data_IF_334474387959
#
_entry.id   IF_334474387959
#
_cell.length_a   1.000
_cell.length_b   1.000
_cell.length_c   1.000
_cell.angle_alpha   90.00
_cell.angle_beta   90.00
_cell.angle_gamma   90.00
#
_symmetry.space_group_name_H-M   'P 1'
#
loop_
_entity.id
_entity.type
_entity.pdbx_description
1 polymer ?
#
# COMPACT_ATOMS: atom_id res chain seq x y z
N UNK A 1 -19.81 26.92 9.64
CA UNK A 1 -19.40 27.27 10.47
C UNK A 1 -18.68 26.42 10.79
N UNK A 2 -17.12 26.30 9.86
CA UNK A 2 -16.23 25.32 9.89
C UNK A 2 -15.50 24.53 11.44
N UNK A 3 -15.60 23.68 11.51
CA UNK A 3 -14.68 23.23 12.93
C UNK A 3 -13.29 23.04 12.30
N UNK A 4 -12.31 24.38 12.11
CA UNK A 4 -11.00 24.09 11.22
C UNK A 4 -10.35 23.23 12.32
N UNK A 5 -9.35 22.78 11.55
CA UNK A 5 -8.40 21.38 11.80
C UNK A 5 -7.79 22.41 12.95
N UNK A 6 -7.37 21.97 14.13
CA UNK A 6 -6.64 22.19 15.25
C UNK A 6 -5.49 21.56 15.06
N UNK A 7 -4.66 22.05 14.36
CA UNK A 7 -3.18 21.39 14.32
C UNK A 7 -2.64 20.84 15.70
N UNK A 8 -3.17 21.37 16.62
CA UNK A 8 -2.96 21.31 18.14
C UNK A 8 -3.10 19.90 18.48
N UNK A 9 -4.68 19.87 17.91
CA UNK A 9 -4.94 18.29 18.59
C UNK A 9 -4.15 17.11 17.92
N UNK A 10 -3.54 17.60 16.56
CA UNK A 10 -3.05 16.34 15.96
C UNK A 10 -1.52 16.39 16.49
N UNK A 11 -1.20 17.72 17.08
CA UNK A 11 -0.03 17.90 18.14
C UNK A 11 0.09 16.75 19.38
N UNK A 12 -0.96 16.86 19.84
CA UNK A 12 -1.24 16.32 21.41
C UNK A 12 -1.45 14.85 20.92
N UNK A 13 -1.99 14.43 20.13
CA UNK A 13 -2.20 12.68 19.99
C UNK A 13 -0.39 12.24 19.38
N UNK A 14 0.28 12.80 18.49
CA UNK A 14 1.23 12.13 18.53
C UNK A 14 2.11 12.53 19.73
N UNK A 15 2.12 13.53 20.49
CA UNK A 15 2.69 13.56 21.91
C UNK A 15 2.77 12.19 23.06
N UNK A 16 1.02 11.61 22.66
CA UNK A 16 0.31 10.64 23.40
C UNK A 16 1.26 9.50 23.05
N UNK A 17 1.48 9.24 21.53
CA UNK A 17 1.82 7.97 20.31
C UNK A 17 3.63 7.99 20.95
N UNK A 18 3.86 9.17 21.72
CA UNK A 18 5.71 9.43 21.61
C UNK A 18 6.79 9.04 20.48
N UNK A 19 5.59 9.14 18.91
CA UNK A 19 6.37 9.07 17.80
C UNK A 19 6.98 10.44 17.38
N UNK A 20 8.02 10.27 17.42
CA UNK A 20 8.97 11.63 16.48
C UNK A 20 8.65 11.36 14.89
N UNK A 21 8.07 10.72 14.37
CA UNK A 21 7.84 10.89 12.67
C UNK A 21 7.06 11.40 12.68
N UNK A 22 6.90 11.71 11.07
CA UNK A 22 6.24 12.02 10.39
C UNK A 22 4.93 11.55 9.82
N UNK A 23 5.59 10.21 9.96
CA UNK A 23 4.20 9.07 9.28
C UNK A 23 3.61 8.04 10.32
N UNK A 24 2.45 8.14 10.21
CA UNK A 24 1.59 7.22 11.01
C UNK A 24 1.81 5.36 10.36
N UNK A 25 2.32 4.39 11.29
CA UNK A 25 1.49 3.16 11.23
C UNK A 25 0.39 2.29 10.93
N UNK A 26 -0.12 1.83 9.86
CA UNK A 26 -0.74 1.16 9.45
C UNK A 26 -1.99 1.05 11.23
N UNK A 27 -1.46 0.41 12.08
CA UNK A 27 -2.25 0.11 13.42
C UNK A 27 -2.36 1.83 14.11
N UNK A 28 -1.43 2.79 13.78
CA UNK A 28 -1.42 4.33 14.78
C UNK A 28 -2.84 4.96 13.68
N UNK A 29 -2.70 4.59 12.45
CA UNK A 29 -3.94 5.09 11.83
C UNK A 29 -5.47 4.62 11.85
N UNK A 30 -5.50 2.67 12.26
CA UNK A 30 -6.90 2.59 12.16
C UNK A 30 -7.32 3.48 14.00
N UNK A 31 -6.41 3.39 14.73
CA UNK A 31 -6.96 3.74 16.08
C UNK A 31 -7.48 5.49 16.18
N UNK A 32 -6.94 6.55 14.94
CA UNK A 32 -6.72 7.38 14.52
C UNK A 32 -8.07 7.61 14.51
N UNK A 33 -8.25 6.74 13.08
CA UNK A 33 -9.84 7.10 12.18
C UNK A 33 -10.60 6.32 13.54
N UNK A 34 -11.05 5.09 14.08
CA UNK A 34 -11.59 4.65 14.91
C UNK A 34 -11.77 5.39 16.38
N UNK A 35 -11.37 6.57 16.78
CA UNK A 35 -11.41 7.46 17.69
C UNK A 35 -12.25 8.38 17.78
N UNK A 36 -12.90 8.34 16.22
CA UNK A 36 -14.65 9.06 15.75
C UNK A 36 -14.19 10.66 15.22
N UNK A 37 -12.70 11.28 15.97
CA UNK A 37 -12.41 12.58 15.73
C UNK A 37 -11.92 12.94 13.85
N UNK A 38 -11.30 12.07 13.70
CA UNK A 38 -11.06 12.68 12.69
C UNK A 38 -11.84 12.80 10.87
N UNK A 39 -13.12 12.01 11.44
CA UNK A 39 -13.89 11.66 10.24
C UNK A 39 -14.65 13.38 10.19
N UNK A 40 -14.98 14.12 10.65
CA UNK A 40 -15.34 15.84 10.32
C UNK A 40 -14.36 16.76 10.26
N UNK A 41 -14.38 16.54 8.89
CA UNK A 41 -13.54 17.72 7.99
C UNK A 41 -12.41 17.25 7.12
N UNK A 42 -11.97 15.48 7.42
CA UNK A 42 -11.52 15.12 6.19
C UNK A 42 -11.82 14.86 4.74
N UNK A 43 -10.65 15.74 3.74
CA UNK A 43 -11.53 14.95 2.23
C UNK A 43 -12.23 13.39 2.42
N UNK A 44 -13.04 12.87 2.29
CA UNK A 44 -13.66 11.82 2.02
C UNK A 44 -12.69 10.68 0.81
N UNK A 45 -11.86 10.97 0.11
CA UNK A 45 -11.21 11.05 -1.09
C UNK A 45 -10.08 10.71 -0.16
N UNK A 46 -9.34 11.26 0.92
CA UNK A 46 -8.05 11.00 0.98
C UNK A 46 -8.06 10.02 2.31
N UNK A 47 -9.24 9.59 3.07
CA UNK A 47 -9.48 9.06 4.14
C UNK A 47 -9.85 7.43 3.26
N UNK A 48 -10.47 7.53 2.29
CA UNK A 48 -10.57 6.53 1.13
C UNK A 48 -9.38 5.62 0.86
N UNK A 49 -8.25 6.82 0.41
CA UNK A 49 -7.34 6.36 0.00
C UNK A 49 -6.45 5.33 1.26
N UNK A 50 -6.40 6.65 2.29
CA UNK A 50 -5.72 5.84 3.34
C UNK A 50 -6.06 4.29 3.73
N UNK A 51 -7.38 4.47 3.89
CA UNK A 51 -7.95 3.37 4.70
C UNK A 51 -7.73 1.91 3.32
N UNK A 52 -7.94 2.48 2.60
CA UNK A 52 -7.75 1.47 1.47
C UNK A 52 -5.86 1.00 1.15
N UNK A 53 -4.98 1.86 1.41
CA UNK A 53 -3.76 1.34 1.55
C UNK A 53 -3.37 0.38 2.69
N UNK A 54 -4.51 0.80 4.35
CA UNK A 54 -4.23 -0.04 5.17
C UNK A 54 -4.72 -1.60 4.83
N UNK A 55 -6.04 -1.38 4.76
CA UNK A 55 -6.58 -2.84 3.97
C UNK A 55 -6.18 -3.29 3.24
N UNK A 56 -4.94 -2.59 2.05
CA UNK A 56 -4.03 -3.76 1.54
C UNK A 56 -2.23 -4.63 1.83
N UNK A 57 -2.18 -3.56 2.87
CA UNK A 57 -1.10 -4.12 3.32
C UNK A 57 -1.78 -4.89 4.37
N UNK A 58 -2.65 -4.66 5.86
CA UNK A 58 -2.58 -5.83 6.15
C UNK A 58 -4.21 -7.02 6.15
N UNK A 59 -4.32 -6.68 5.11
CA UNK A 59 -5.35 -7.43 4.92
C UNK A 59 -5.06 -8.63 4.00
N UNK A 60 -4.59 -8.04 2.47
CA UNK A 60 -4.21 -8.63 1.21
C UNK A 60 -2.61 -9.23 1.57
N UNK A 61 -1.89 -8.69 2.42
CA UNK A 61 -0.52 -8.78 2.34
C UNK A 61 0.25 -8.01 1.37
N UNK A 62 -0.10 -6.93 1.01
CA UNK A 62 0.48 -6.31 -0.59
C UNK A 62 1.51 -5.57 -0.24
N UNK A 63 3.37 -6.01 -0.46
CA UNK A 63 4.14 -5.42 0.17
C UNK A 63 4.37 -3.69 -0.93
N UNK A 64 3.75 -4.32 -1.82
CA UNK A 64 4.20 -3.25 -3.12
C UNK A 64 3.53 -3.73 -4.67
N UNK A 65 2.68 -2.89 -5.31
CA UNK A 65 2.55 -3.05 -6.59
C UNK A 65 2.59 -2.36 -7.64
N UNK A 66 2.68 -2.02 -9.11
CA UNK A 66 2.84 -1.60 -10.03
C UNK A 66 3.62 -2.00 -11.04
N UNK A 67 3.29 -1.46 -11.97
CA UNK A 67 3.77 -1.61 -13.45
C UNK A 67 4.85 -2.03 -13.60
N UNK A 68 5.23 -3.13 -14.54
CA UNK A 68 6.83 -3.17 -14.75
C UNK A 68 6.59 -4.29 -16.00
N UNK A 69 7.92 -3.58 -16.56
CA UNK A 69 8.33 -4.96 -17.73
C UNK A 69 8.71 -5.77 -17.83
N UNK A 70 8.44 -6.97 -18.46
CA UNK A 70 8.35 -8.42 -17.98
C UNK A 70 8.36 -8.84 -19.69
N UNK A 71 10.13 -9.62 -19.52
CA UNK A 71 10.70 -10.57 -20.41
C UNK A 71 9.59 -11.78 -20.95
N UNK A 72 9.40 -12.00 -21.87
CA UNK A 72 8.85 -13.37 -22.42
C UNK A 72 9.28 -14.83 -22.31
N UNK A 73 8.75 -15.87 -21.75
CA UNK A 73 9.64 -16.89 -21.90
C UNK A 73 9.94 -17.49 -22.86
N UNK A 74 8.98 -17.97 -23.68
CA UNK A 74 8.90 -18.17 -25.21
C UNK A 74 9.45 -17.46 -26.46
N UNK A 75 8.81 -16.47 -26.57
CA UNK A 75 8.94 -14.87 -27.60
C UNK A 75 9.57 -14.13 -26.65
N UNK A 76 10.76 -14.00 -26.88
CA UNK A 76 11.37 -12.61 -26.03
C UNK A 76 10.82 -11.41 -26.00
N UNK A 77 10.13 -11.23 -26.08
CA UNK A 77 9.17 -9.72 -26.41
C UNK A 77 8.87 -9.36 -24.70
N UNK A 78 8.91 -7.92 -24.27
CA UNK A 78 9.19 -7.07 -23.44
C UNK A 78 7.55 -6.94 -23.37
N UNK A 79 6.60 -7.21 -22.53
CA UNK A 79 5.56 -6.95 -22.00
C UNK A 79 4.86 -5.58 -20.95
N UNK A 80 4.27 -4.60 -20.88
CA UNK A 80 4.05 -4.46 -19.37
C UNK A 80 3.03 -5.22 -18.72
N UNK A 81 3.18 -5.36 -17.73
CA UNK A 81 2.08 -5.92 -16.40
C UNK A 81 2.00 -5.33 -15.59
N UNK A 82 1.06 -5.48 -14.38
CA UNK A 82 0.87 -5.18 -13.28
C UNK A 82 1.66 -5.86 -12.42
N UNK A 83 2.21 -5.69 -11.43
CA UNK A 83 3.01 -6.73 -10.29
C UNK A 83 2.19 -6.74 -9.22
N UNK A 84 1.87 -7.80 -8.56
CA UNK A 84 1.89 -7.58 -7.08
C UNK A 84 2.62 -8.40 -6.53
N UNK A 85 3.19 -7.43 -5.25
CA UNK A 85 4.42 -8.41 -4.15
C UNK A 85 3.75 -8.32 -3.08
N UNK A 86 3.53 -9.94 -2.54
CA UNK A 86 3.49 -10.35 -1.37
C UNK A 86 4.84 -11.11 -0.99
N UNK A 87 4.52 -11.52 0.32
CA UNK A 87 5.10 -12.23 1.17
C UNK A 87 6.31 -13.70 0.28
N UNK A 88 5.27 -14.10 -0.41
CA UNK A 88 5.01 -15.71 -0.04
C UNK A 88 5.09 -15.59 -1.81
N UNK A 89 5.25 -14.31 -2.79
CA UNK A 89 4.78 -14.48 -4.12
C UNK A 89 4.72 -13.66 -4.93
N UNK A 90 5.53 -13.26 -5.97
CA UNK A 90 5.26 -12.59 -7.07
C UNK A 90 4.26 -12.51 -8.00
N UNK A 91 2.94 -12.20 -8.27
CA UNK A 91 1.47 -12.06 -9.04
C UNK A 91 1.69 -11.30 -9.94
N UNK A 92 1.51 -11.63 -11.31
CA UNK A 92 1.08 -10.40 -12.23
C UNK A 92 -0.04 -10.68 -12.68
N UNK A 93 -0.57 -9.62 -13.79
CA UNK A 93 -2.36 -8.87 -14.04
C UNK A 93 -1.70 -8.67 -15.55
N UNK A 94 -2.87 -8.52 -16.18
CA UNK A 94 -2.71 -7.77 -17.68
C UNK A 94 -2.65 -6.76 -17.45
N UNK A 95 -3.99 -5.84 -16.13
CA UNK A 95 -3.61 -4.36 -15.42
C UNK A 95 -3.74 -4.22 -14.06
N UNK A 96 -4.11 -3.58 -14.06
CA UNK A 96 -4.17 -3.02 -12.00
C UNK A 96 -5.44 -3.61 -11.85
N UNK A 97 -6.88 -3.71 -12.67
CA UNK A 97 -8.18 -3.97 -11.91
C UNK A 97 -7.71 -5.60 -11.72
N UNK A 98 -6.76 -6.34 -11.34
CA UNK A 98 -5.81 -7.55 -10.84
C UNK A 98 -7.84 -8.84 -11.59
N UNK A 99 -8.25 -8.72 -12.58
CA UNK A 99 -8.81 -9.66 -13.38
C UNK A 99 -8.48 -10.05 -14.09
N UNK A 100 -7.27 -10.23 -14.39
CA UNK A 100 -6.71 -11.54 -15.62
C UNK A 100 -5.34 -11.46 -14.92
N UNK A 101 -5.42 -12.41 -14.22
CA UNK A 101 -4.01 -13.23 -13.66
C UNK A 101 -3.38 -13.63 -14.54
N UNK A 102 -2.00 -13.23 -15.06
CA UNK A 102 -1.13 -13.63 -16.23
C UNK A 102 -0.43 -15.20 -15.39
N UNK A 103 -0.04 -14.50 -14.56
CA UNK A 103 0.67 -15.58 -13.63
C UNK A 103 1.05 -15.80 -12.42
N UNK A 104 2.13 -16.48 -11.77
CA UNK A 104 2.65 -16.47 -9.88
C UNK A 104 3.79 -16.76 -10.28
N UNK A 105 5.04 -16.34 -9.50
CA UNK A 105 6.23 -16.77 -8.83
C UNK A 105 6.27 -17.12 -7.77
N UNK A 106 6.62 -17.92 -7.11
CA UNK A 106 6.56 -18.49 -5.41
C UNK A 106 8.18 -17.32 -5.23
N UNK A 107 7.82 -16.71 -4.30
CA UNK A 107 9.01 -16.15 -3.73
C UNK A 107 9.65 -16.94 -2.54
N UNK A 108 10.33 -18.09 -2.42
CA UNK A 108 11.11 -18.20 -1.62
C UNK A 108 12.59 -18.02 -1.52
N UNK A 109 13.49 -18.92 -0.11
CA UNK A 109 14.81 -18.43 0.43
C UNK A 109 15.62 -18.73 -0.70
N UNK A 110 15.30 -18.95 -1.82
CA UNK A 110 16.03 -19.74 -2.98
C UNK A 110 15.80 -18.26 -4.11
N UNK A 111 15.51 -17.60 -4.10
CA UNK A 111 14.92 -16.52 -5.01
C UNK A 111 15.92 -15.64 -4.37
N UNK A 112 16.77 -15.29 -5.45
CA UNK A 112 17.77 -13.87 -5.48
C UNK A 112 17.35 -12.45 -5.88
N UNK A 113 17.35 -11.17 -6.45
CA UNK A 113 17.11 -10.26 -7.04
C UNK A 113 18.80 -9.79 -7.07
N UNK A 114 18.99 -9.52 -8.41
CA UNK A 114 20.20 -8.98 -9.17
C UNK A 114 19.69 -7.59 -9.89
N UNK A 115 20.86 -6.56 -10.07
CA UNK A 115 20.67 -5.87 -11.04
C UNK A 115 21.38 -6.74 -12.26
N UNK A 116 20.56 -6.37 -13.72
CA UNK A 116 21.42 -6.68 -14.79
C UNK A 116 21.97 -6.17 -15.68
N UNK A 117 22.99 -5.49 -15.53
CA UNK A 117 24.37 -4.45 -16.01
C UNK A 117 24.11 -5.10 -17.18
#
# INVERSE_FOLDING_TARGET
MGSGWSEEKFADYKLKLKTNNNCLTAWEFIELVGTRYFSKGMNQQTLSMGITEVFQELILDVLKQGYLMKKGHKRKNWTERWFVLRPDALSYYACEDLVEKKGNIIVDRTCCVEVCC
#
